data_IF_338811417267
#
_entry.id   IF_338811417267
#
_cell.length_a   1.000
_cell.length_b   1.000
_cell.length_c   1.000
_cell.angle_alpha   90.00
_cell.angle_beta   90.00
_cell.angle_gamma   90.00
#
_symmetry.space_group_name_H-M   'P 1'
#
loop_
_entity.id
_entity.type
_entity.pdbx_description
1 polymer ?
#
# COMPACT_ATOMS: atom_id res chain seq x y z
N UNK A 1 43.89 -40.31 -16.31
CA UNK A 1 42.56 -39.47 -17.36
C UNK A 1 43.06 -38.51 -18.03
N UNK A 2 42.80 -38.68 -19.58
CA UNK A 2 43.39 -38.04 -21.01
C UNK A 2 42.44 -36.65 -20.92
N UNK A 3 43.30 -36.02 -21.86
CA UNK A 3 42.84 -34.46 -21.86
C UNK A 3 41.22 -34.19 -22.81
N UNK A 4 41.23 -35.64 -23.60
CA UNK A 4 39.99 -35.92 -24.33
C UNK A 4 38.93 -35.93 -23.43
N UNK A 5 39.08 -36.99 -22.37
CA UNK A 5 38.07 -36.79 -21.58
C UNK A 5 37.94 -35.76 -20.64
N UNK A 6 38.19 -34.89 -19.95
CA UNK A 6 38.10 -33.46 -19.30
C UNK A 6 37.54 -32.53 -20.27
N UNK A 7 38.03 -32.84 -21.42
CA UNK A 7 37.17 -31.81 -22.45
C UNK A 7 35.94 -31.92 -22.97
N UNK A 8 35.57 -32.96 -22.71
CA UNK A 8 34.47 -33.59 -22.91
C UNK A 8 33.06 -33.83 -21.90
N UNK A 9 34.09 -33.48 -20.91
CA UNK A 9 33.23 -32.98 -19.19
C UNK A 9 33.04 -31.85 -19.21
N UNK A 10 33.93 -31.17 -19.37
CA UNK A 10 33.27 -29.26 -19.50
C UNK A 10 32.42 -29.16 -20.37
N UNK A 11 32.93 -29.36 -21.66
CA UNK A 11 31.46 -29.15 -22.61
C UNK A 11 30.22 -29.90 -22.54
N UNK A 12 30.37 -30.86 -21.23
CA UNK A 12 28.78 -31.32 -21.04
C UNK A 12 28.63 -30.51 -19.66
N UNK A 13 29.11 -30.13 -18.73
CA UNK A 13 29.30 -28.87 -18.19
C UNK A 13 28.75 -27.51 -17.83
N UNK A 14 29.20 -26.93 -19.37
CA UNK A 14 28.58 -25.47 -20.08
C UNK A 14 27.57 -25.24 -20.90
N UNK A 15 27.56 -26.87 -21.48
CA UNK A 15 25.79 -27.18 -22.05
C UNK A 15 24.87 -27.25 -20.82
N UNK A 16 24.93 -27.74 -19.71
CA UNK A 16 24.30 -28.18 -18.66
C UNK A 16 24.00 -26.47 -18.04
N UNK A 17 24.93 -25.79 -17.73
CA UNK A 17 24.90 -24.68 -17.11
C UNK A 17 24.13 -23.30 -18.25
N UNK A 18 24.58 -23.45 -19.51
CA UNK A 18 23.52 -22.74 -20.16
C UNK A 18 21.59 -23.37 -20.37
N UNK A 19 21.33 -24.62 -20.19
CA UNK A 19 20.14 -24.56 -20.14
C UNK A 19 19.41 -24.41 -18.76
N UNK A 20 19.96 -23.87 -18.12
CA UNK A 20 19.57 -23.15 -16.85
C UNK A 20 18.86 -21.75 -16.93
N UNK A 21 19.61 -20.88 -18.00
CA UNK A 21 19.27 -19.87 -18.38
C UNK A 21 17.97 -18.86 -18.66
N UNK A 22 17.25 -20.35 -19.04
CA UNK A 22 15.78 -20.40 -19.93
C UNK A 22 14.73 -20.02 -18.85
N UNK A 23 15.05 -19.63 -17.54
CA UNK A 23 13.74 -19.24 -16.91
C UNK A 23 13.17 -17.53 -17.38
N UNK A 24 12.48 -17.67 -18.19
CA UNK A 24 11.80 -16.69 -18.67
C UNK A 24 11.11 -16.02 -16.78
N UNK A 25 12.05 -14.81 -16.55
CA UNK A 25 11.66 -14.45 -15.17
C UNK A 25 10.39 -13.29 -15.68
N UNK A 26 9.29 -13.69 -16.03
CA UNK A 26 8.28 -12.93 -16.73
C UNK A 26 6.92 -13.50 -15.89
N UNK A 27 7.53 -12.97 -14.48
CA UNK A 27 6.24 -12.98 -13.58
C UNK A 27 5.53 -11.51 -13.76
N UNK A 28 5.10 -11.50 -14.91
CA UNK A 28 4.37 -10.10 -15.24
C UNK A 28 2.87 -11.02 -14.66
N UNK A 29 3.08 -10.69 -13.01
CA UNK A 29 1.59 -10.99 -11.96
C UNK A 29 0.76 -9.75 -13.13
N UNK A 30 -0.63 -10.29 -13.28
CA UNK A 30 -1.48 -9.79 -14.38
C UNK A 30 -2.17 -9.01 -12.78
N UNK A 31 -2.97 -8.23 -13.08
CA UNK A 31 -4.18 -7.17 -12.37
C UNK A 31 -4.43 -8.57 -11.41
N UNK A 32 -4.20 -7.80 -10.07
CA UNK A 32 -4.40 -8.74 -8.73
C UNK A 32 -6.45 -8.27 -9.03
N UNK A 33 -6.91 -9.28 -9.29
CA UNK A 33 -8.75 -9.49 -8.97
C UNK A 33 -8.96 -10.09 -7.44
N UNK A 34 -9.59 -9.22 -6.77
CA UNK A 34 -9.69 -9.93 -5.32
C UNK A 34 -11.59 -9.57 -5.26
N UNK A 35 -12.08 -10.12 -4.11
CA UNK A 35 -13.62 -9.85 -3.89
C UNK A 35 -13.80 -9.18 -2.70
N UNK A 36 -12.37 -9.09 -1.91
CA UNK A 36 -12.67 -7.80 -0.99
C UNK A 36 -10.79 -7.88 0.00
N UNK A 37 -10.76 -7.17 0.42
CA UNK A 37 -9.01 -6.91 0.87
C UNK A 37 -9.24 -6.29 2.56
N UNK A 38 -8.24 -6.97 3.80
CA UNK A 38 -8.40 -5.64 4.79
C UNK A 38 -6.96 -5.34 4.44
N UNK A 39 -6.77 -3.59 4.73
CA UNK A 39 -5.45 -2.93 4.12
C UNK A 39 -5.24 -2.37 5.17
N UNK A 40 -3.85 -2.07 5.60
CA UNK A 40 -3.17 -1.68 6.60
C UNK A 40 -2.57 -0.07 5.85
N UNK A 41 -3.14 1.24 6.22
CA UNK A 41 -2.77 2.01 5.17
C UNK A 41 -1.62 3.19 6.49
N UNK A 42 -0.46 2.93 6.17
CA UNK A 42 0.33 4.13 6.95
C UNK A 42 -0.21 5.66 7.16
N UNK A 43 -0.53 5.97 8.22
CA UNK A 43 -0.44 7.58 8.66
C UNK A 43 0.74 8.72 9.63
N UNK A 44 0.86 9.22 9.02
CA UNK A 44 2.22 10.45 9.53
C UNK A 44 1.14 11.46 10.37
N UNK A 45 0.58 11.91 11.60
CA UNK A 45 -0.10 13.26 12.33
C UNK A 45 0.93 14.13 12.08
N UNK A 46 2.44 13.76 12.35
CA UNK A 46 3.88 14.43 11.78
C UNK A 46 5.26 13.76 11.91
N UNK A 47 5.91 14.33 11.10
CA UNK A 47 7.52 13.55 11.16
C UNK A 47 8.26 14.85 12.09
N UNK A 48 10.03 14.17 11.86
CA UNK A 48 10.25 15.29 12.43
C UNK A 48 11.53 15.98 12.05
N UNK A 49 11.57 16.89 11.98
CA UNK A 49 12.65 17.66 11.18
C UNK A 49 13.88 17.93 11.82
N UNK A 50 14.56 18.16 11.02
CA UNK A 50 16.02 19.75 11.51
C UNK A 50 16.61 18.31 12.61
N UNK A 51 18.24 19.19 12.87
CA UNK A 51 18.59 18.37 14.26
C UNK A 51 18.23 18.46 15.36
N UNK A 52 16.95 18.60 16.14
CA UNK A 52 16.72 18.79 17.22
C UNK A 52 15.37 17.86 17.14
N UNK A 53 15.39 17.19 15.98
CA UNK A 53 13.80 16.12 15.85
C UNK A 53 12.92 17.18 16.13
N UNK A 54 11.89 18.10 16.02
CA UNK A 54 11.32 18.94 16.22
C UNK A 54 9.99 17.94 15.30
N UNK A 55 8.67 17.88 16.07
CA UNK A 55 7.66 17.29 15.47
C UNK A 55 7.62 18.42 14.37
N UNK A 56 7.10 17.79 12.77
CA UNK A 56 6.42 18.89 12.06
C UNK A 56 5.04 17.98 11.62
N UNK A 57 3.81 19.22 12.23
CA UNK A 57 2.16 18.64 12.10
C UNK A 57 2.14 18.55 10.82
N UNK A 58 1.58 17.08 9.92
CA UNK A 58 0.73 16.88 8.51
C UNK A 58 -0.65 16.66 8.67
N UNK A 59 -1.19 17.25 7.64
CA UNK A 59 -2.69 16.87 7.24
C UNK A 59 -2.19 15.58 6.73
N UNK A 60 -3.11 14.63 6.95
CA UNK A 60 -3.35 13.46 6.11
C UNK A 60 -4.45 12.90 5.58
N UNK A 61 -4.90 12.67 4.22
CA UNK A 61 -6.11 12.52 3.23
C UNK A 61 -5.55 10.77 3.32
N UNK A 62 -6.70 10.08 3.46
CA UNK A 62 -6.61 8.72 3.29
C UNK A 62 -7.31 8.77 1.80
N UNK A 63 -6.87 8.32 0.46
CA UNK A 63 -7.78 8.29 -0.68
C UNK A 63 -7.86 6.88 -1.04
N UNK A 64 -9.48 6.54 -1.09
CA UNK A 64 -9.47 5.03 -1.30
C UNK A 64 -10.54 5.17 -3.07
N UNK A 65 -10.23 4.53 -4.10
CA UNK A 65 -10.29 4.98 -5.51
C UNK A 65 -10.21 3.13 -5.68
N UNK A 66 -11.18 3.01 -6.22
CA UNK A 66 -12.24 2.12 -7.17
C UNK A 66 -11.37 2.10 -8.67
N UNK A 67 -10.70 1.09 -8.77
CA UNK A 67 -9.92 1.25 -10.23
C UNK A 67 -10.77 0.20 -11.00
N UNK A 68 -11.90 -0.41 -10.96
CA UNK A 68 -12.28 -1.07 -11.71
C UNK A 68 -13.09 -0.45 -12.48
N UNK A 69 -12.88 -0.18 -14.23
CA UNK A 69 -13.74 0.39 -14.85
C UNK A 69 -15.64 0.27 -14.82
N UNK A 70 -16.23 -1.25 -14.57
CA UNK A 70 -17.31 -1.86 -14.89
C UNK A 70 -18.23 -1.69 -12.85
N UNK A 71 -17.30 -2.12 -12.21
CA UNK A 71 -18.24 -2.44 -11.14
C UNK A 71 -17.76 -1.74 -9.66
N UNK A 72 -18.49 -1.67 -8.96
CA UNK A 72 -18.91 -0.91 -7.74
C UNK A 72 -17.92 -1.61 -6.38
N UNK A 73 -17.74 -1.06 -5.56
CA UNK A 73 -16.96 -1.71 -4.39
C UNK A 73 -18.06 -1.36 -3.44
N UNK A 74 -17.55 -1.96 -2.25
CA UNK A 74 -18.17 -1.02 -0.71
C UNK A 74 -16.93 -1.62 0.12
N UNK A 75 -17.18 -0.31 0.62
CA UNK A 75 -16.33 -0.47 1.88
C UNK A 75 -16.58 -0.24 2.66
N UNK A 76 -16.30 -1.20 3.52
CA UNK A 76 -17.50 -1.92 4.86
C UNK A 76 -16.66 -1.34 6.28
N UNK A 77 -15.68 -0.81 6.18
CA UNK A 77 -14.62 -0.47 7.65
C UNK A 77 -13.75 0.52 6.96
N UNK A 78 -13.57 1.82 7.62
CA UNK A 78 -12.29 2.49 7.93
C UNK A 78 -12.03 2.93 9.51
N UNK A 79 -10.95 2.11 9.94
CA UNK A 79 -10.75 2.88 11.00
C UNK A 79 -9.54 3.57 11.20
N UNK A 80 -9.19 4.24 12.51
CA UNK A 80 -8.10 4.96 12.18
C UNK A 80 -7.33 4.84 14.12
N UNK A 81 -6.06 4.00 13.59
CA UNK A 81 -5.60 3.92 14.73
C UNK A 81 -3.96 4.75 14.90
N UNK A 82 -4.17 4.84 16.86
CA UNK A 82 -2.77 5.41 16.83
C UNK A 82 -1.51 5.24 17.22
N UNK A 83 -0.28 5.90 17.24
CA UNK A 83 1.00 5.23 17.57
C UNK A 83 1.50 3.71 18.43
N UNK A 84 0.27 3.57 19.75
CA UNK A 84 0.21 3.13 20.25
C UNK A 84 -0.71 1.65 19.89
N UNK A 85 -1.34 1.75 18.54
CA UNK A 85 -2.03 0.54 18.41
C UNK A 85 -3.41 0.49 18.58
N UNK A 86 -4.08 1.80 19.52
CA UNK A 86 -5.12 2.17 19.91
C UNK A 86 -5.89 2.64 19.28
N UNK A 87 -7.37 1.94 18.55
CA UNK A 87 -8.40 2.51 18.16
C UNK A 87 -8.99 4.38 18.45
N UNK A 88 -8.77 5.25 17.51
CA UNK A 88 -8.67 6.20 17.81
C UNK A 88 -10.18 6.38 17.28
N UNK A 89 -11.10 6.13 16.64
CA UNK A 89 -12.57 6.08 15.84
C UNK A 89 -12.62 5.49 14.66
N UNK A 90 -13.39 5.21 14.28
CA UNK A 90 -14.11 4.79 12.70
C UNK A 90 -14.90 5.64 11.73
N UNK A 91 -14.09 5.62 10.94
CA UNK A 91 -14.32 7.04 9.42
C UNK A 91 -15.61 6.79 8.94
N UNK A 92 -16.47 5.58 9.17
CA UNK A 92 -17.86 5.88 8.80
C UNK A 92 -17.96 4.51 9.90
N UNK A 93 -19.79 5.10 9.96
CA UNK A 93 -20.89 4.37 10.71
C UNK A 93 -21.58 3.19 10.36
N UNK A 94 -21.43 3.34 8.57
CA UNK A 94 -21.88 1.79 7.86
C UNK A 94 -21.52 1.82 6.62
N UNK A 95 -21.83 1.08 5.72
CA UNK A 95 -20.79 0.80 4.57
C UNK A 95 -21.15 1.64 3.23
N UNK A 96 -19.96 2.26 2.45
CA UNK A 96 -20.22 3.15 1.95
C UNK A 96 -19.97 2.42 0.48
N UNK A 97 -20.79 2.72 -0.04
CA UNK A 97 -20.91 1.79 -1.50
C UNK A 97 -20.01 2.96 -2.98
N UNK A 98 -18.87 2.10 -3.30
CA UNK A 98 -18.16 3.21 -4.35
C UNK A 98 -18.05 2.76 -5.76
N UNK A 99 -18.56 3.85 -7.12
CA UNK A 99 -18.86 3.29 -7.83
C UNK A 99 -17.47 3.06 -8.58
N UNK A 100 -17.66 2.48 -9.92
CA UNK A 100 -16.75 2.25 -10.65
C UNK A 100 -16.11 3.46 -11.36
N UNK A 101 -15.05 3.39 -11.02
CA UNK A 101 -13.47 4.40 -10.94
C UNK A 101 -14.10 5.94 -10.03
N UNK A 102 -14.60 5.52 -8.66
CA UNK A 102 -15.17 6.55 -7.80
C UNK A 102 -14.05 6.35 -6.83
N UNK A 103 -14.51 7.20 -6.27
CA UNK A 103 -12.96 7.63 -5.53
C UNK A 103 -13.79 8.42 -4.10
N UNK A 104 -13.25 7.75 -2.83
CA UNK A 104 -13.47 8.31 -1.52
C UNK A 104 -12.75 8.87 -0.64
N UNK A 105 -12.76 9.63 0.07
CA UNK A 105 -11.56 10.76 0.79
C UNK A 105 -11.80 11.13 2.05
N UNK A 106 -10.63 10.99 3.07
CA UNK A 106 -11.24 11.01 4.44
C UNK A 106 -10.05 11.94 4.80
N UNK A 107 -10.45 12.93 5.74
CA UNK A 107 -8.91 13.90 6.30
C UNK A 107 -9.21 13.95 8.03
N UNK A 108 -7.81 13.72 7.93
CA UNK A 108 -7.56 14.03 9.83
C UNK A 108 -6.95 15.19 9.33
N UNK A 109 -7.16 16.76 10.12
CA UNK A 109 -6.45 17.64 10.44
C UNK A 109 -5.13 17.48 11.07
N UNK A 110 -4.62 19.16 10.30
CA UNK A 110 -3.51 19.15 11.03
C UNK A 110 -2.68 19.19 12.14
N UNK A 111 -4.19 20.18 13.14
CA UNK A 111 -4.57 19.94 14.47
C UNK A 111 -4.52 18.90 15.12
N UNK A 112 -4.89 17.48 14.14
CA UNK A 112 -5.32 16.76 15.08
C UNK A 112 -3.89 15.39 15.78
N UNK A 113 -3.73 15.63 16.93
CA UNK A 113 -2.91 15.39 17.27
C UNK A 113 -2.83 13.54 17.73
N UNK A 114 -4.31 13.23 18.03
CA UNK A 114 -4.16 11.75 18.60
C UNK A 114 -3.54 10.84 17.78
N UNK A 115 -2.90 10.65 16.49
CA UNK A 115 -2.84 9.62 15.83
C UNK A 115 -1.13 9.57 16.25
N UNK A 116 -0.26 10.42 16.26
CA UNK A 116 0.68 10.58 16.50
C UNK A 116 1.66 10.13 15.07
N UNK A 117 2.96 9.47 15.07
CA UNK A 117 3.82 9.51 14.41
C UNK A 117 4.13 7.97 13.62
N UNK A 118 3.21 7.20 14.57
CA UNK A 118 3.15 5.63 13.98
C UNK A 118 1.43 5.38 13.65
N UNK A 119 0.43 6.62 13.41
CA UNK A 119 -0.62 6.08 13.12
C UNK A 119 -1.06 5.45 11.92
N UNK A 120 -2.13 4.60 11.62
CA UNK A 120 -2.29 3.97 10.55
C UNK A 120 -3.56 4.25 10.21
N UNK A 121 -4.25 3.65 8.99
CA UNK A 121 -6.43 3.30 8.78
C UNK A 121 -6.04 1.24 8.87
N UNK A 122 -7.11 1.10 9.26
CA UNK A 122 -7.47 -0.31 8.62
C UNK A 122 -8.70 -0.34 7.59
N UNK A 123 -8.48 -0.47 6.56
CA UNK A 123 -9.25 -0.10 5.42
C UNK A 123 -9.68 -1.57 4.93
N UNK A 124 -11.31 -1.61 5.08
CA UNK A 124 -12.00 -3.01 4.67
C UNK A 124 -12.59 -2.64 3.83
N UNK A 125 -12.79 -3.52 2.63
CA UNK A 125 -13.73 -3.31 1.27
C UNK A 125 -14.01 -4.51 0.62
N UNK A 126 -15.24 -4.85 0.19
CA UNK A 126 -15.63 -6.16 -0.51
C UNK A 126 -16.53 -5.85 -2.02
N UNK A 127 -16.48 -6.45 -2.84
CA UNK A 127 -17.01 -6.71 -3.94
C UNK A 127 -18.43 -7.82 -4.20
N UNK A 128 -19.14 -7.37 -4.58
CA UNK A 128 -20.14 -8.50 -5.18
C UNK A 128 -19.20 -9.88 -6.23
N UNK A 129 -18.19 -9.60 -6.96
CA UNK A 129 -17.58 -10.44 -7.81
C UNK A 129 -16.04 -10.24 -7.64
N UNK A 130 -15.15 -10.38 -8.13
CA UNK A 130 -13.40 -10.42 -8.33
C UNK A 130 -13.66 -9.41 -9.03
N UNK A 131 -13.08 -7.79 -8.52
CA UNK A 131 -12.63 -6.68 -9.68
C UNK A 131 -11.60 -6.25 -9.23
N UNK A 132 -10.66 -5.53 -10.13
CA UNK A 132 -9.13 -4.69 -9.86
C UNK A 132 -9.12 -4.30 -8.05
N UNK A 133 -8.20 -4.44 -7.83
CA UNK A 133 -8.13 -4.65 -6.36
C UNK A 133 -7.83 -2.89 -6.61
N UNK A 134 -8.54 -2.06 -4.95
CA UNK A 134 -8.29 -0.67 -5.39
C UNK A 134 -7.28 -0.25 -5.00
N UNK A 135 -6.97 1.05 -5.52
CA UNK A 135 -5.68 2.02 -4.97
C UNK A 135 -6.34 2.35 -3.42
N UNK A 136 -5.78 1.98 -2.80
CA UNK A 136 -5.39 2.88 -1.25
C UNK A 136 -4.61 3.19 -1.17
N UNK A 137 -4.16 4.61 -0.35
CA UNK A 137 -2.89 5.42 0.28
C UNK A 137 -3.51 6.69 1.08
N UNK A 138 -2.45 7.49 1.64
CA UNK A 138 -2.51 8.34 2.19
C UNK A 138 -1.70 9.50 1.27
N UNK A 139 -2.04 10.28 1.40
CA UNK A 139 -1.36 11.53 0.92
C UNK A 139 -1.12 12.67 2.27
N UNK A 140 0.23 12.61 2.52
CA UNK A 140 0.40 13.50 3.73
C UNK A 140 1.09 14.81 3.43
N UNK A 141 0.51 15.71 3.83
CA UNK A 141 0.89 17.42 3.29
C UNK A 141 1.23 17.91 4.58
N UNK A 142 2.37 19.19 4.64
CA UNK A 142 2.54 20.16 5.59
C UNK A 142 2.72 20.99 5.07
N UNK A 143 2.27 22.25 5.88
CA UNK A 143 3.31 23.22 5.18
C UNK A 143 2.92 24.17 6.39
N UNK A 144 4.17 25.17 6.33
CA UNK A 144 5.13 25.63 7.98
C UNK A 144 5.95 26.47 7.44
N UNK A 145 6.02 28.19 7.72
CA UNK A 145 7.21 29.02 7.49
C UNK A 145 8.13 29.17 6.27
N UNK A 146 7.03 29.09 5.13
CA UNK A 146 7.86 29.19 3.58
C UNK A 146 8.41 27.47 3.25
N UNK A 147 8.38 26.54 3.56
CA UNK A 147 8.77 25.20 4.17
C UNK A 147 7.44 24.51 3.63
N UNK A 148 7.39 23.52 2.52
CA UNK A 148 6.52 22.43 2.23
C UNK A 148 6.93 21.16 1.75
N UNK A 149 6.56 20.07 2.80
CA UNK A 149 6.20 18.27 2.50
C UNK A 149 5.49 18.19 1.91
N UNK A 150 5.46 16.91 1.38
CA UNK A 150 4.71 16.01 0.70
C UNK A 150 5.08 15.16 0.00
N UNK A 151 4.00 13.75 0.86
CA UNK A 151 4.39 12.00 0.63
C UNK A 151 3.65 11.40 0.90
N UNK A 152 3.42 10.24 -0.04
CA UNK A 152 2.33 9.45 0.24
C UNK A 152 2.60 8.00 0.99
N UNK A 153 1.81 7.30 1.44
CA UNK A 153 1.76 5.86 1.94
C UNK A 153 0.91 5.04 1.47
N UNK A 154 1.68 4.04 0.47
CA UNK A 154 0.54 3.05 -0.17
C UNK A 154 0.20 2.20 0.74
N UNK A 155 -1.09 1.73 0.90
CA UNK A 155 -1.74 0.74 1.87
C UNK A 155 -0.67 -0.85 1.76
N UNK A 156 -0.73 -1.33 2.51
CA UNK A 156 -0.57 -3.07 2.20
C UNK A 156 -1.48 -3.97 2.58
N UNK A 157 -1.91 -4.89 1.75
CA UNK A 157 -2.84 -5.76 2.35
C UNK A 157 -2.11 -6.86 3.36
N UNK A 158 -3.00 -7.00 4.77
CA UNK A 158 -2.62 -7.94 5.20
C UNK A 158 -4.03 -9.05 5.39
N UNK A 159 -3.55 -9.84 6.30
CA UNK A 159 -4.69 -10.92 6.78
C UNK A 159 -5.07 -10.94 8.17
N UNK A 160 -6.49 -11.45 8.15
CA UNK A 160 -7.00 -11.41 9.95
C UNK A 160 -6.58 -12.49 10.33
#
# INVERSE_FOLDING_TARGET
>A
MNITVRSLLALALLAGMILNAAFPAWAQSGPILSRGQTLYVPAYSHTYQGPRSRPYQLTVMLSIRNTDLRRALTITSVEYFNSEGKLVRSQIKEPIRLPAMGTKEFLVEQNDLTGGSGANFIVRWRASEPINAPIVETVMVGSSAGQGISFTGPAREIAE
#
